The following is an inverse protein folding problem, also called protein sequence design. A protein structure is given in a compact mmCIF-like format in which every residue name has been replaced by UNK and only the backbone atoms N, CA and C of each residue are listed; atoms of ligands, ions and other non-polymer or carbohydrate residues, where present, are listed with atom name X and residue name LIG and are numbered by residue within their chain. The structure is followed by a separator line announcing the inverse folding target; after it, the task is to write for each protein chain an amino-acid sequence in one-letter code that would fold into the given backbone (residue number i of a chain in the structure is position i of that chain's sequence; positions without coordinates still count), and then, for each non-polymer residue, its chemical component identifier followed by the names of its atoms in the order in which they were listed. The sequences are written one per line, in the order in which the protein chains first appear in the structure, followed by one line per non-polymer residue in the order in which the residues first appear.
data_IF_794635812080
#
_entry.id   IF_794635812080
#
_cell.length_a   1.000
_cell.length_b   1.000
_cell.length_c   1.000
_cell.angle_alpha   90.00
_cell.angle_beta   90.00
_cell.angle_gamma   90.00
#
_symmetry.space_group_name_H-M   'P 1'
#
loop_
_entity.id
_entity.type
_entity.pdbx_description
1 polymer ?
#
# COMPACT_ATOMS: atom_id res chain seq x y z
N UNK A 1 38.73 -5.11 -8.63
CA UNK A 1 37.10 -4.30 -8.70
C UNK A 1 36.29 -4.47 -7.33
N UNK A 2 36.05 -3.33 -7.06
CA UNK A 2 35.07 -3.74 -5.94
C UNK A 2 34.24 -3.61 -6.17
N UNK A 3 32.90 -4.61 -6.25
CA UNK A 3 31.58 -4.45 -6.32
C UNK A 3 30.99 -3.51 -5.55
N UNK A 4 30.65 -2.89 -5.18
CA UNK A 4 29.74 -2.13 -4.69
C UNK A 4 28.34 -2.50 -4.94
N UNK A 5 27.60 -3.40 -4.20
CA UNK A 5 26.44 -4.14 -3.97
C UNK A 5 25.29 -2.61 -3.45
N UNK A 6 24.31 -2.39 -4.72
CA UNK A 6 23.43 -0.92 -3.83
C UNK A 6 23.27 -1.23 -2.58
N UNK A 7 23.32 -0.20 -1.77
CA UNK A 7 22.55 -0.18 -0.80
C UNK A 7 20.91 -0.97 -0.80
N UNK A 8 21.01 -1.94 -0.09
CA UNK A 8 19.73 -2.13 0.05
C UNK A 8 18.61 -1.40 0.44
N UNK A 9 17.96 -0.94 -0.74
CA UNK A 9 17.06 0.33 -0.45
C UNK A 9 15.47 -0.02 -0.47
N UNK A 10 15.25 -0.34 0.58
CA UNK A 10 13.49 -0.48 1.19
C UNK A 10 12.58 0.58 0.26
N UNK A 11 12.36 0.29 -0.18
CA UNK A 11 11.01 1.09 -1.23
C UNK A 11 9.72 0.67 -0.25
N UNK A 12 9.15 2.25 -0.56
CA UNK A 12 7.39 2.92 0.35
C UNK A 12 6.85 2.84 -0.90
N UNK A 13 5.87 2.37 -1.15
CA UNK A 13 5.14 2.22 -2.70
C UNK A 13 3.79 2.67 -1.93
N UNK A 14 3.11 3.88 -1.70
CA UNK A 14 1.84 4.60 -1.59
C UNK A 14 1.15 4.75 -2.18
N UNK A 15 -0.09 4.37 -2.00
CA UNK A 15 -1.28 4.11 -3.13
C UNK A 15 -2.65 5.22 -2.71
N UNK A 16 -3.14 6.12 -3.40
CA UNK A 16 -4.42 7.22 -2.75
C UNK A 16 -4.99 6.69 -3.41
N UNK A 17 -6.27 6.03 -2.96
CA UNK A 17 -7.74 6.26 -4.08
C UNK A 17 -9.00 6.47 -3.20
N UNK A 18 -9.77 6.86 -4.27
CA UNK A 18 -10.99 6.85 -3.41
C UNK A 18 -12.16 5.79 -4.03
N UNK A 19 -12.87 5.31 -3.03
CA UNK A 19 -14.03 4.64 -3.06
C UNK A 19 -15.43 5.13 -3.90
N UNK A 20 -16.13 4.35 -4.18
CA UNK A 20 -17.43 5.18 -4.87
C UNK A 20 -18.20 5.28 -3.84
N UNK A 21 -18.76 6.23 -3.54
CA UNK A 21 -19.80 7.01 -2.35
C UNK A 21 -20.87 6.30 -2.04
N UNK A 22 -21.04 4.90 -2.71
CA UNK A 22 -22.56 4.18 -2.91
C UNK A 22 -21.91 2.61 -2.26
N UNK A 23 -20.69 2.23 -2.10
CA UNK A 23 -20.02 1.28 -1.76
C UNK A 23 -20.54 0.89 -0.52
N UNK A 24 -21.31 -0.57 0.02
CA UNK A 24 -21.57 -0.59 1.50
C UNK A 24 -20.13 -0.80 2.21
N UNK A 25 -20.19 -0.69 3.43
CA UNK A 25 -19.13 -0.51 4.41
C UNK A 25 -18.51 -1.84 4.58
N UNK A 26 -19.55 -2.88 4.46
CA UNK A 26 -19.19 -4.48 4.92
C UNK A 26 -18.24 -4.65 3.52
N UNK A 27 -18.51 -4.11 2.68
CA UNK A 27 -17.48 -4.13 1.07
C UNK A 27 -16.17 -3.80 1.57
N UNK A 28 -16.29 -2.20 2.08
CA UNK A 28 -15.26 -1.52 2.47
C UNK A 28 -14.09 -2.00 2.94
N UNK A 29 -14.49 -2.70 4.50
CA UNK A 29 -13.85 -3.56 5.16
C UNK A 29 -13.23 -4.69 5.02
N UNK A 30 -14.34 -5.29 4.30
CA UNK A 30 -13.88 -6.86 3.64
C UNK A 30 -12.93 -6.24 2.47
N UNK A 31 -12.50 -5.40 1.38
CA UNK A 31 -11.23 -4.91 1.18
C UNK A 31 -10.19 -4.68 1.75
N UNK A 32 -10.25 -3.90 2.94
CA UNK A 32 -9.16 -3.02 3.39
C UNK A 32 -8.42 -4.92 4.16
N UNK A 33 -9.33 -5.31 4.66
CA UNK A 33 -8.52 -7.03 5.27
C UNK A 33 -8.01 -7.61 4.36
N UNK A 34 -8.62 -8.07 3.23
CA UNK A 34 -7.68 -8.94 1.72
C UNK A 34 -6.40 -7.98 1.82
N UNK A 35 -6.70 -6.17 1.61
CA UNK A 35 -5.09 -5.94 1.12
C UNK A 35 -4.31 -5.73 2.56
N UNK A 36 -4.20 -6.04 3.74
CA UNK A 36 -3.56 -6.13 4.69
C UNK A 36 -2.83 -7.91 5.30
N UNK A 37 -4.00 -8.42 4.27
CA UNK A 37 -4.13 -10.10 4.04
C UNK A 37 -2.73 -10.26 2.80
N UNK A 38 -2.68 -9.52 2.11
CA UNK A 38 -1.05 -9.91 0.78
C UNK A 38 0.10 -9.56 2.00
N UNK A 39 -0.10 -9.06 3.27
CA UNK A 39 1.18 -9.37 3.66
C UNK A 39 2.00 -10.89 4.15
N UNK A 40 1.62 -11.76 3.95
CA UNK A 40 1.29 -13.39 3.38
C UNK A 40 2.49 -13.34 2.23
N UNK A 41 2.71 -12.23 1.48
CA UNK A 41 3.45 -12.62 0.45
C UNK A 41 5.11 -12.32 0.94
N UNK A 42 6.06 -13.15 0.19
CA UNK A 42 7.59 -12.87 0.47
C UNK A 42 7.85 -11.75 0.23
N UNK A 43 7.63 -11.59 -0.89
CA UNK A 43 8.06 -10.25 -1.36
C UNK A 43 7.64 -9.07 -1.10
N UNK A 44 6.70 -8.75 0.66
CA UNK A 44 6.23 -7.64 1.01
C UNK A 44 7.13 -7.76 2.40
N UNK A 45 7.51 -6.45 2.97
CA UNK A 45 8.35 -6.57 3.99
C UNK A 45 6.92 -5.88 5.15
N UNK A 46 6.23 -5.32 4.54
CA UNK A 46 5.58 -4.38 5.43
C UNK A 46 4.36 -3.97 4.20
N UNK A 47 2.85 -4.01 4.67
CA UNK A 47 1.54 -3.53 4.32
C UNK A 47 0.60 -2.90 5.16
N UNK A 48 0.24 -2.10 4.90
CA UNK A 48 -1.18 -1.41 5.54
C UNK A 48 -2.27 -0.42 4.72
N UNK A 49 -3.40 -1.29 4.87
CA UNK A 49 -4.46 -0.08 4.25
C UNK A 49 -5.24 0.20 4.95
N UNK A 50 -5.48 1.91 5.44
CA UNK A 50 -6.12 2.46 6.12
C UNK A 50 -7.38 3.39 5.85
N UNK A 51 -8.68 3.92 6.45
CA UNK A 51 -9.24 5.15 5.55
C UNK A 51 -8.70 6.23 6.44
N UNK A 52 -8.59 7.69 5.27
CA UNK A 52 -7.87 8.75 5.61
C UNK A 52 -8.87 9.68 6.07
N UNK A 53 -8.26 10.19 7.76
CA UNK A 53 -9.03 10.81 8.71
C UNK A 53 -9.42 12.16 8.52
N UNK A 54 -8.64 12.72 7.13
CA UNK A 54 -8.92 14.52 7.06
C UNK A 54 -8.40 14.37 5.49
N UNK A 55 -9.21 14.92 4.82
CA UNK A 55 -8.86 15.19 2.79
C UNK A 55 -9.19 16.81 3.11
N UNK A 56 -8.40 17.24 2.83
CA UNK A 56 -8.85 19.17 3.06
C UNK A 56 -9.33 18.99 1.42
N UNK A 57 -9.37 18.41 0.11
CA UNK A 57 -9.69 18.69 -1.20
C UNK A 57 -11.05 18.25 -1.75
N UNK A 58 -11.51 18.65 -2.41
CA UNK A 58 -12.78 18.61 -3.25
C UNK A 58 -12.79 16.78 -4.10
N UNK A 59 -11.66 16.43 -4.44
CA UNK A 59 -11.00 15.22 -5.19
C UNK A 59 -10.77 14.42 -4.03
N UNK A 60 -11.38 14.32 -2.96
CA UNK A 60 -10.38 13.58 -1.57
C UNK A 60 -10.10 11.86 -1.88
N UNK A 61 -8.96 11.38 -2.28
CA UNK A 61 -8.66 10.06 -1.67
C UNK A 61 -9.66 9.68 -0.18
N UNK A 62 -10.17 8.92 -0.04
CA UNK A 62 -10.82 8.28 1.22
C UNK A 62 -10.15 7.15 2.02
N UNK A 63 -9.06 6.19 0.89
CA UNK A 63 -7.94 5.79 1.88
C UNK A 63 -6.82 5.61 1.06
N UNK A 64 -5.91 4.88 2.17
CA UNK A 64 -4.40 4.76 1.71
C UNK A 64 -4.07 3.00 2.26
N UNK A 65 -2.85 2.84 0.77
CA UNK A 65 -2.27 1.56 0.84
C UNK A 65 -1.14 1.95 1.08
N UNK A 66 -0.34 1.39 2.13
CA UNK A 66 1.39 1.76 2.33
C UNK A 66 2.08 0.28 2.17
N UNK A 67 2.74 0.12 1.68
CA UNK A 67 3.82 -1.09 1.22
C UNK A 67 4.84 -1.02 1.58
N UNK A 68 5.78 -1.72 2.04
CA UNK A 68 7.08 -1.93 1.82
C UNK A 68 8.15 -3.23 1.44
N UNK A 69 8.89 -2.91 0.62
CA UNK A 69 9.55 -3.93 -0.22
C UNK A 69 11.30 -3.80 -0.02
N UNK A 70 11.78 -5.19 -0.08
CA UNK A 70 13.17 -5.16 -0.05
C UNK A 70 14.16 -4.30 -1.20
N UNK A 71 13.27 -4.78 -2.15
CA UNK A 71 14.16 -3.58 -3.29
C UNK A 71 13.16 -3.50 -4.67
N UNK A 72 13.33 -2.93 -5.47
CA UNK A 72 12.42 -2.43 -6.80
C UNK A 72 12.43 -3.73 -7.52
N UNK A 73 12.79 -4.97 -7.97
CA UNK A 73 12.58 -6.18 -7.93
C UNK A 73 11.15 -7.00 -7.22
N UNK A 74 11.72 -6.61 -6.13
CA UNK A 74 10.44 -7.07 -5.07
C UNK A 74 9.02 -6.64 -5.26
N UNK A 75 9.42 -5.23 -5.46
CA UNK A 75 7.68 -4.04 -6.16
C UNK A 75 7.24 -5.17 -7.01
N UNK A 76 8.00 -4.97 -8.44
CA UNK A 76 7.68 -5.48 -9.77
C UNK A 76 7.47 -6.90 -9.73
N UNK A 77 7.62 -7.38 -8.89
CA UNK A 77 7.11 -8.95 -8.82
C UNK A 77 5.86 -9.32 -8.97
#
# INVERSE_FOLDING_TARGET
MSSSSPPNQIIEHIVLFKVKDDNDSNKITSMINNLNALVSLNQILHISAAPLHRVRSTSAFTHDLHSRYGSKEDMNS
#
